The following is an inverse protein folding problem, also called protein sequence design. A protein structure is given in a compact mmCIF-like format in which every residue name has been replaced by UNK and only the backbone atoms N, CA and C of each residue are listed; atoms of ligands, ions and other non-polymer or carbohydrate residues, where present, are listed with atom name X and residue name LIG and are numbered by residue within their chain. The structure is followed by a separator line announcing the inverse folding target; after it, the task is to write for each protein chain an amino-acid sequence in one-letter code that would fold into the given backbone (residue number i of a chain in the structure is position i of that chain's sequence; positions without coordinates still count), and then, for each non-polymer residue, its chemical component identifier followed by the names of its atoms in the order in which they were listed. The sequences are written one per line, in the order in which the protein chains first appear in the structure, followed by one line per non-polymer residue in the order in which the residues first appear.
data_IF_544895116802
#
_entry.id   IF_544895116802
#
_cell.length_a   1.000
_cell.length_b   1.000
_cell.length_c   1.000
_cell.angle_alpha   90.00
_cell.angle_beta   90.00
_cell.angle_gamma   90.00
#
_symmetry.space_group_name_H-M   'P 1'
#
loop_
_entity.id
_entity.type
_entity.pdbx_description
1 polymer ?
#
# COMPACT_ATOMS: atom_id res chain seq x y z
N UNK A 1 18.88 1.39 -57.27
CA UNK A 1 18.11 1.24 -56.90
C UNK A 1 18.41 1.50 -55.15
N UNK A 2 16.80 2.15 -54.32
CA UNK A 2 17.09 2.49 -53.41
C UNK A 2 16.35 1.51 -52.30
N UNK A 3 16.87 0.81 -51.28
CA UNK A 3 16.26 0.19 -50.52
C UNK A 3 15.89 1.00 -49.15
N UNK A 4 14.45 1.03 -49.30
CA UNK A 4 14.14 1.65 -48.37
C UNK A 4 13.80 0.63 -47.04
N UNK A 5 14.82 0.98 -46.36
CA UNK A 5 14.89 0.23 -44.67
C UNK A 5 13.42 0.71 -44.23
N UNK A 6 12.24 0.07 -43.58
CA UNK A 6 11.18 0.12 -43.38
C UNK A 6 11.12 -0.11 -42.00
N UNK A 7 11.77 0.82 -40.99
CA UNK A 7 11.69 0.70 -39.43
C UNK A 7 10.46 0.47 -39.10
N UNK A 8 10.31 -1.10 -38.47
CA UNK A 8 9.74 -1.22 -37.86
C UNK A 8 9.79 -1.14 -36.51
N UNK A 9 8.78 -0.03 -36.32
CA UNK A 9 9.42 0.11 -34.70
C UNK A 9 8.31 -0.57 -33.75
N UNK A 10 8.73 -1.41 -33.04
CA UNK A 10 8.14 -2.47 -32.32
C UNK A 10 7.46 -2.02 -31.35
N UNK A 11 6.14 -1.08 -31.59
CA UNK A 11 5.53 -0.76 -30.24
C UNK A 11 4.63 -2.03 -29.38
N UNK A 12 6.05 -2.25 -28.78
CA UNK A 12 5.32 -3.33 -27.14
C UNK A 12 4.51 -2.38 -26.21
N UNK A 13 3.04 -2.30 -26.87
CA UNK A 13 1.87 -2.01 -26.10
C UNK A 13 1.95 -3.38 -24.92
N UNK A 14 2.84 -3.23 -23.66
CA UNK A 14 2.43 -4.17 -23.04
C UNK A 14 0.97 -3.92 -22.21
N UNK A 15 0.10 -4.72 -22.63
CA UNK A 15 -1.16 -4.90 -22.17
C UNK A 15 -1.26 -4.96 -20.93
N UNK A 16 -1.22 -3.86 -19.80
CA UNK A 16 -1.30 -4.13 -18.02
C UNK A 16 -2.53 -4.85 -18.26
N UNK A 17 -2.79 -5.96 -18.04
CA UNK A 17 -3.59 -6.85 -17.48
C UNK A 17 -4.49 -5.72 -15.93
N UNK A 18 -5.81 -5.17 -16.25
CA UNK A 18 -6.25 -4.65 -15.11
C UNK A 18 -6.03 -5.47 -13.38
N UNK A 19 -5.48 -4.59 -12.61
CA UNK A 19 -5.36 -5.45 -11.39
C UNK A 19 -7.20 -6.03 -10.75
N UNK A 20 -6.89 -7.05 -10.23
CA UNK A 20 -7.87 -7.78 -9.61
C UNK A 20 -8.09 -7.37 -8.27
N UNK A 21 -7.24 -7.28 -7.26
CA UNK A 21 -7.42 -7.08 -6.37
C UNK A 21 -6.55 -5.44 -5.82
N UNK A 22 -6.50 -5.06 -4.42
CA UNK A 22 -5.66 -3.75 -4.20
C UNK A 22 -4.49 -4.40 -3.85
N UNK A 23 -4.37 -5.35 -3.78
CA UNK A 23 -2.90 -5.81 -3.56
C UNK A 23 -2.67 -6.17 -4.93
N UNK A 24 -2.73 -6.69 -6.02
CA UNK A 24 -2.95 -7.03 -6.90
C UNK A 24 -1.97 -5.07 -7.79
N UNK A 25 -2.85 -4.25 -7.13
CA UNK A 25 -2.45 -3.11 -7.79
C UNK A 25 -1.76 -2.60 -7.02
N UNK A 26 -1.40 -2.66 -5.41
CA UNK A 26 -0.09 -1.98 -5.40
C UNK A 26 0.98 -2.64 -5.77
N UNK A 27 1.20 -3.93 -5.79
CA UNK A 27 2.29 -4.46 -6.35
C UNK A 27 2.33 -4.59 -7.63
N UNK A 28 1.68 -4.22 -8.63
CA UNK A 28 1.73 -3.92 -9.59
C UNK A 28 2.63 -2.37 -10.01
N UNK A 29 2.12 -1.50 -9.54
CA UNK A 29 2.31 0.18 -8.82
C UNK A 29 3.88 -0.16 -8.50
N UNK A 30 4.50 -1.25 -7.41
CA UNK A 30 5.68 -0.80 -7.08
C UNK A 30 6.39 -1.63 -8.28
N UNK A 31 5.83 -2.61 -9.12
CA UNK A 31 6.80 -3.25 -10.20
C UNK A 31 7.16 -2.32 -11.07
N UNK A 32 6.04 -1.13 -11.79
CA UNK A 32 6.16 0.04 -12.68
C UNK A 32 6.98 0.77 -12.23
N UNK A 33 7.84 1.04 -11.41
CA UNK A 33 8.89 1.66 -11.05
C UNK A 33 10.02 0.90 -10.59
N UNK A 34 10.25 -0.19 -10.71
CA UNK A 34 11.17 -1.31 -10.61
C UNK A 34 11.84 -1.80 -8.91
N UNK A 35 10.61 -1.35 -8.41
CA UNK A 35 10.74 -1.46 -6.97
C UNK A 35 11.08 -2.70 -6.56
N UNK A 36 11.83 -3.09 -5.41
CA UNK A 36 11.59 -4.14 -4.84
C UNK A 36 11.18 -4.22 -3.13
N UNK A 37 10.08 -4.90 -2.79
CA UNK A 37 9.53 -4.48 -2.04
C UNK A 37 10.75 -5.31 -0.92
N UNK A 38 10.72 -4.28 0.53
CA UNK A 38 11.39 -4.63 1.73
C UNK A 38 10.46 -4.41 3.03
N UNK A 39 9.43 -4.10 2.98
CA UNK A 39 8.80 -4.47 4.12
C UNK A 39 7.32 -4.22 3.47
N UNK A 40 6.34 -5.02 4.21
CA UNK A 40 4.50 -4.46 3.61
C UNK A 40 4.18 -4.47 5.66
N UNK A 41 3.08 -3.46 5.50
CA UNK A 41 2.48 -2.74 6.84
C UNK A 41 0.95 -2.44 6.63
N UNK A 42 0.68 -2.69 7.80
CA UNK A 42 -0.74 -2.89 7.85
C UNK A 42 -1.12 -1.68 9.11
N UNK A 43 -2.09 -0.81 9.51
CA UNK A 43 -2.85 -0.13 10.81
C UNK A 43 -4.19 -0.69 10.93
N UNK A 44 -4.93 -1.18 11.58
CA UNK A 44 -5.92 -1.08 12.41
C UNK A 44 -6.32 0.17 13.11
N UNK A 45 -6.91 1.11 12.92
CA UNK A 45 -7.78 1.53 14.22
C UNK A 45 -9.18 1.37 14.52
N UNK A 46 -9.37 1.71 15.78
CA UNK A 46 -10.29 0.75 16.57
C UNK A 46 -11.15 2.44 17.56
N UNK A 47 -11.84 2.73 17.42
CA UNK A 47 -12.57 3.92 17.96
C UNK A 47 -13.41 3.25 18.86
N UNK A 48 -14.16 3.90 19.46
CA UNK A 48 -15.21 3.63 21.25
C UNK A 48 -15.02 2.21 21.53
N UNK A 49 -13.14 2.54 21.66
CA UNK A 49 -12.22 1.31 22.35
C UNK A 49 -12.71 0.91 23.62
N UNK A 50 -12.87 1.81 24.19
CA UNK A 50 -12.99 1.99 26.25
C UNK A 50 -13.16 1.16 26.85
N UNK A 51 -13.39 -0.49 26.21
CA UNK A 51 -13.21 -1.74 27.01
C UNK A 51 -11.78 -2.39 26.71
N UNK A 52 -11.29 -1.69 25.63
CA UNK A 52 -10.26 -3.00 25.09
C UNK A 52 -9.40 -3.29 25.53
N UNK A 53 -8.89 -4.66 25.71
CA UNK A 53 -7.72 -5.03 26.71
C UNK A 53 -7.14 -5.69 25.55
N UNK A 54 -5.47 -5.44 26.10
CA UNK A 54 -4.47 -5.80 25.08
C UNK A 54 -4.62 -7.79 25.27
N UNK A 55 -4.70 -7.76 26.18
CA UNK A 55 -4.71 -9.52 26.36
C UNK A 55 -5.93 -10.18 25.57
N UNK A 56 -7.09 -9.87 24.92
CA UNK A 56 -7.86 -9.99 23.90
C UNK A 56 -6.88 -10.53 23.25
N UNK A 57 -5.94 -10.20 22.42
CA UNK A 57 -4.85 -10.86 21.54
C UNK A 57 -4.11 -11.52 21.62
N UNK A 58 -3.43 -11.95 23.16
CA UNK A 58 -2.54 -12.59 23.56
C UNK A 58 -2.56 -14.33 22.30
N UNK A 59 -3.72 -14.92 22.31
CA UNK A 59 -3.97 -16.18 22.02
C UNK A 59 -3.44 -15.56 20.11
N UNK A 60 -4.00 -14.67 19.55
CA UNK A 60 -3.38 -14.20 18.23
C UNK A 60 -1.76 -14.17 18.35
N UNK A 61 -1.34 -13.18 19.22
CA UNK A 61 0.20 -12.92 18.82
C UNK A 61 0.72 -13.92 19.17
N UNK A 62 0.66 -15.02 19.93
CA UNK A 62 1.38 -16.11 20.34
C UNK A 62 1.42 -17.05 19.24
N UNK A 63 0.53 -16.70 17.97
CA UNK A 63 0.69 -17.90 16.92
C UNK A 63 1.39 -17.34 15.85
N UNK A 64 2.16 -15.99 15.86
CA UNK A 64 2.84 -15.40 15.14
C UNK A 64 4.45 -15.40 15.00
N UNK A 65 5.35 -15.80 14.39
CA UNK A 65 6.80 -15.94 14.67
C UNK A 65 7.23 -14.06 14.63
N UNK A 66 7.69 -13.68 15.45
CA UNK A 66 7.96 -12.27 15.90
C UNK A 66 9.54 -12.17 15.29
N UNK A 67 9.92 -12.82 14.50
CA UNK A 67 10.96 -12.76 13.65
C UNK A 67 10.60 -12.54 12.19
N UNK A 68 9.56 -12.75 11.50
CA UNK A 68 8.59 -12.47 10.27
C UNK A 68 7.99 -10.94 10.66
N UNK A 69 7.22 -10.70 11.42
CA UNK A 69 5.99 -9.92 11.62
C UNK A 69 6.52 -8.92 12.93
N UNK A 70 6.53 -7.75 13.08
CA UNK A 70 6.55 -7.12 14.30
C UNK A 70 4.78 -6.35 14.23
N UNK A 71 4.31 -6.02 16.17
CA UNK A 71 3.27 -5.86 15.94
C UNK A 71 3.17 -4.99 17.44
N UNK A 72 2.84 -3.57 17.63
CA UNK A 72 3.00 -2.77 18.04
C UNK A 72 1.37 -2.29 18.52
N UNK A 73 0.99 -2.01 19.86
CA UNK A 73 -0.24 -1.78 20.39
C UNK A 73 0.06 -0.43 20.99
N UNK A 74 -0.50 1.00 19.90
CA UNK A 74 -0.40 1.98 20.58
C UNK A 74 -1.79 2.51 21.35
N UNK A 75 -1.55 2.22 23.40
CA UNK A 75 -2.32 2.31 23.78
C UNK A 75 -2.76 4.03 24.59
N UNK A 76 -1.71 5.13 24.08
CA UNK A 76 -1.70 6.52 24.83
C UNK A 76 -2.82 6.85 24.15
N UNK A 77 -3.48 6.83 22.73
CA UNK A 77 -4.74 7.35 21.82
C UNK A 77 -5.56 6.63 22.93
N UNK A 78 -5.88 5.57 23.79
CA UNK A 78 -6.89 4.80 24.63
C UNK A 78 -6.87 5.67 25.99
N UNK A 79 -6.56 6.77 26.17
CA UNK A 79 -6.92 7.10 27.50
C UNK A 79 -6.93 8.46 27.18
N UNK A 80 -7.01 8.93 25.93
CA UNK A 80 -7.00 10.16 25.43
C UNK A 80 -7.95 10.40 24.59
N UNK A 81 -8.17 9.77 23.57
CA UNK A 81 -9.27 9.67 22.32
C UNK A 81 -9.83 8.33 22.48
N UNK A 82 -10.10 7.52 23.44
CA UNK A 82 -10.74 6.48 23.26
C UNK A 82 -10.19 5.60 22.20
N UNK A 83 -8.96 5.23 21.41
CA UNK A 83 -8.81 5.14 20.45
C UNK A 83 -7.77 3.89 20.58
N UNK A 84 -7.55 3.00 19.95
CA UNK A 84 -6.83 1.96 19.98
C UNK A 84 -5.83 2.13 18.71
N UNK A 85 -4.40 1.77 18.54
CA UNK A 85 -3.79 1.68 16.66
C UNK A 85 -3.50 0.46 16.93
N UNK A 86 -3.82 -0.53 16.09
CA UNK A 86 -2.74 -1.69 15.96
C UNK A 86 -1.68 -1.35 14.68
N UNK A 87 -0.20 -1.60 15.00
CA UNK A 87 0.63 -1.29 13.64
C UNK A 87 1.15 -2.57 13.56
N UNK A 88 1.20 -3.47 12.42
CA UNK A 88 1.60 -4.85 12.11
C UNK A 88 2.65 -4.43 11.07
N UNK A 89 3.86 -4.96 11.00
CA UNK A 89 5.22 -4.99 10.13
C UNK A 89 5.77 -6.08 9.68
N UNK A 90 5.53 -6.22 8.32
CA UNK A 90 7.06 -7.52 7.89
C UNK A 90 8.07 -7.32 6.99
N UNK A 91 8.97 -7.69 6.80
CA UNK A 91 9.88 -7.71 6.13
C UNK A 91 10.05 -9.06 5.30
N UNK A 92 9.71 -9.89 6.13
CA UNK A 92 9.19 -11.37 4.30
C UNK A 92 7.75 -11.08 3.91
N UNK A 93 8.58 -10.81 2.37
CA UNK A 93 7.61 -10.72 1.52
C UNK A 93 6.62 -12.01 1.34
N UNK A 94 6.60 -13.22 2.09
CA UNK A 94 6.09 -14.67 2.19
C UNK A 94 4.68 -14.39 3.34
N UNK A 95 4.67 -13.61 4.33
CA UNK A 95 4.14 -13.18 5.51
C UNK A 95 2.86 -12.72 5.28
N UNK A 96 1.74 -12.75 5.12
CA UNK A 96 0.18 -12.07 5.01
C UNK A 96 -0.21 -11.79 5.96
N UNK A 97 0.22 -10.44 6.14
CA UNK A 97 -0.77 -9.28 6.42
C UNK A 97 -2.43 -9.54 7.00
N UNK A 98 -2.62 -9.88 5.43
CA UNK A 98 -3.90 -10.24 5.98
C UNK A 98 -4.74 -10.80 6.65
N UNK A 99 -3.91 -12.21 6.33
CA UNK A 99 -4.22 -13.59 8.14
C UNK A 99 -4.26 -12.89 8.93
N UNK A 100 -2.73 -12.29 9.18
CA UNK A 100 -2.79 -11.52 10.44
C UNK A 100 -4.36 -10.24 11.19
N UNK A 101 -4.35 -9.58 9.98
CA UNK A 101 -5.42 -8.63 10.12
C UNK A 101 -6.85 -9.67 10.43
N UNK A 102 -7.48 -10.52 9.70
CA UNK A 102 -8.47 -11.13 9.66
C UNK A 102 -8.78 -11.92 11.16
N UNK A 103 -7.68 -12.00 12.12
CA UNK A 103 -7.43 -12.91 12.95
C UNK A 103 -7.40 -11.86 14.36
N UNK A 104 -6.77 -10.30 14.10
CA UNK A 104 -6.77 -9.75 14.83
C UNK A 104 -8.16 -8.83 15.36
N UNK A 105 -9.12 -8.91 13.89
CA UNK A 105 -10.17 -8.06 13.93
C UNK A 105 -10.99 -8.83 14.40
N UNK A 106 -11.35 -10.36 14.63
CA UNK A 106 -11.89 -11.62 15.21
C UNK A 106 -11.94 -11.38 16.52
N UNK A 107 -11.09 -10.82 16.76
CA UNK A 107 -10.81 -10.98 18.61
C UNK A 107 -11.51 -9.36 19.08
N UNK A 108 -10.90 -8.19 18.00
CA UNK A 108 -11.60 -6.82 18.44
C UNK A 108 -12.71 -6.07 18.12
N UNK A 109 -13.25 -6.93 16.79
CA UNK A 109 -14.45 -6.43 16.23
C UNK A 109 -16.13 -6.48 17.97
N UNK A 110 -17.13 -5.40 17.94
CA UNK A 110 -18.13 -5.14 18.35
C UNK A 110 -18.82 -4.26 17.83
N UNK A 111 -19.72 -4.41 17.88
CA UNK A 111 -21.09 -3.59 17.31
C UNK A 111 -20.83 -2.00 17.37
N UNK A 112 -20.67 -1.53 18.60
CA UNK A 112 -20.15 -0.61 18.78
C UNK A 112 -18.62 0.26 18.01
N UNK A 113 -17.50 -0.71 18.02
CA UNK A 113 -16.52 -0.04 17.66
C UNK A 113 -16.71 0.22 15.70
N UNK A 114 -16.21 1.29 16.11
CA UNK A 114 -15.69 1.83 14.29
C UNK A 114 -14.36 1.44 14.20
N UNK A 115 -14.00 0.43 13.22
CA UNK A 115 -12.73 -0.21 12.68
C UNK A 115 -12.75 0.01 11.98
N UNK A 116 -11.37 0.63 11.39
CA UNK A 116 -10.33 0.96 10.23
C UNK A 116 -9.35 0.46 10.12
N UNK A 117 -9.36 -0.12 8.77
CA UNK A 117 -7.67 -0.80 8.31
C UNK A 117 -7.26 -0.20 7.17
N UNK A 118 -6.26 -0.23 7.37
CA UNK A 118 -5.34 0.96 6.10
C UNK A 118 -4.16 -0.69 5.87
N UNK A 119 -3.18 -0.49 4.89
CA UNK A 119 -2.27 -1.37 4.37
C UNK A 119 -1.48 -0.32 3.37
N UNK A 120 0.15 -0.76 3.45
CA UNK A 120 0.68 -0.29 2.77
C UNK A 120 2.20 -1.16 2.50
N UNK A 121 2.82 -0.65 0.98
CA UNK A 121 3.75 -1.70 0.76
C UNK A 121 5.09 -0.55 0.56
N UNK A 122 5.69 -0.99 1.23
CA UNK A 122 7.46 -0.19 1.20
C UNK A 122 8.29 -0.95 0.02
N UNK A 123 9.03 -0.14 -0.86
CA UNK A 123 9.85 -0.76 -1.99
C UNK A 123 11.17 0.01 -1.96
N UNK A 124 11.90 -0.28 -1.71
CA UNK A 124 13.70 0.48 -2.30
C UNK A 124 13.66 0.26 -3.97
N UNK A 125 14.02 1.65 -4.25
CA UNK A 125 13.85 2.01 -6.05
C UNK A 125 15.74 1.61 -5.67
N UNK A 126 16.44 1.47 -7.15
CA UNK A 126 17.70 1.17 -7.55
C UNK A 126 18.16 3.01 -7.61
N UNK A 127 17.69 3.39 -8.28
CA UNK A 127 18.31 4.75 -8.70
C UNK A 127 17.85 6.12 -7.73
N UNK A 128 18.12 7.08 -7.80
CA UNK A 128 18.13 8.58 -7.16
C UNK A 128 17.32 9.17 -8.07
N UNK A 129 16.27 8.78 -9.62
CA UNK A 129 15.95 9.52 -10.70
C UNK A 129 14.42 9.35 -10.00
N UNK A 130 14.21 10.50 -9.09
CA UNK A 130 12.63 10.88 -8.56
C UNK A 130 12.23 10.86 -9.90
N UNK A 131 12.08 12.11 -10.46
CA UNK A 131 11.07 12.27 -11.60
C UNK A 131 10.92 10.81 -12.87
N UNK A 132 11.85 10.15 -12.78
CA UNK A 132 11.67 9.29 -13.84
C UNK A 132 10.53 8.28 -13.11
N UNK A 133 10.68 8.15 -11.51
CA UNK A 133 9.96 7.14 -10.99
C UNK A 133 8.47 7.51 -11.10
N UNK A 134 8.04 8.65 -10.91
CA UNK A 134 7.13 9.61 -10.66
C UNK A 134 7.02 9.21 -11.93
N UNK A 135 6.82 9.66 -13.52
CA UNK A 135 6.23 9.44 -14.57
C UNK A 135 6.20 8.06 -14.80
N UNK A 136 6.68 7.55 -14.60
CA UNK A 136 5.97 5.42 -14.86
C UNK A 136 5.25 5.77 -13.49
N UNK A 137 4.93 6.01 -12.38
CA UNK A 137 3.65 5.46 -11.51
C UNK A 137 2.67 6.56 -12.14
N UNK A 138 2.63 7.55 -12.76
CA UNK A 138 1.55 8.44 -13.01
C UNK A 138 1.19 7.49 -14.33
N UNK A 139 2.21 7.25 -15.07
CA UNK A 139 1.65 6.25 -16.66
C UNK A 139 0.87 5.15 -16.01
N UNK A 140 1.42 3.88 -15.05
CA UNK A 140 1.06 3.45 -14.50
C UNK A 140 -0.54 3.89 -13.86
N UNK A 141 -0.90 4.57 -13.15
CA UNK A 141 -2.46 5.18 -12.60
C UNK A 141 -2.94 5.27 -13.96
N UNK A 142 -2.29 5.98 -14.90
CA UNK A 142 -3.31 6.40 -15.89
C UNK A 142 -4.02 5.32 -16.99
N UNK A 143 -2.76 4.54 -16.90
CA UNK A 143 -2.96 3.04 -17.77
C UNK A 143 -3.97 2.25 -17.44
N UNK A 144 -4.22 1.66 -15.97
CA UNK A 144 -5.30 1.46 -14.95
C UNK A 144 -6.31 1.81 -14.89
N UNK A 145 -6.48 3.25 -15.89
CA UNK A 145 -7.68 4.33 -15.30
C UNK A 145 -7.78 4.51 -13.75
N UNK A 146 -7.05 4.81 -13.45
CA UNK A 146 -7.01 5.64 -11.73
C UNK A 146 -7.22 7.24 -12.50
N UNK A 147 -8.01 7.49 -11.37
CA UNK A 147 -8.93 9.32 -11.62
C UNK A 147 -8.18 9.87 -10.53
N UNK A 148 -8.23 11.18 -10.29
CA UNK A 148 -8.08 12.14 -9.38
C UNK A 148 -6.75 12.40 -9.00
N UNK A 149 -5.48 11.81 -9.88
CA UNK A 149 -4.18 11.91 -9.66
C UNK A 149 -3.50 12.79 -9.57
N UNK A 150 -3.16 13.07 -8.55
CA UNK A 150 -2.37 14.22 -7.82
C UNK A 150 -0.97 14.08 -7.30
N UNK A 151 -0.34 14.89 -7.78
CA UNK A 151 1.35 14.98 -6.77
C UNK A 151 1.65 16.20 -6.33
N UNK A 152 2.67 16.26 -5.48
CA UNK A 152 2.96 17.37 -4.21
C UNK A 152 4.37 17.09 -4.30
N UNK A 153 4.96 17.96 -4.80
CA UNK A 153 6.54 18.17 -3.87
C UNK A 153 6.87 18.20 -2.77
N UNK A 154 7.69 17.60 -2.31
CA UNK A 154 8.73 17.46 -0.62
C UNK A 154 10.02 17.88 -0.88
N UNK A 155 10.68 18.27 0.16
CA UNK A 155 12.12 18.84 -0.18
C UNK A 155 12.90 17.53 -0.32
N UNK A 156 12.19 15.94 -0.01
CA UNK A 156 12.79 14.57 -0.08
C UNK A 156 12.06 13.79 -0.87
N UNK A 157 11.65 14.57 -2.34
CA UNK A 157 10.78 13.68 -3.30
C UNK A 157 9.48 14.28 -3.82
N UNK A 158 8.98 13.35 -3.70
CA UNK A 158 6.94 13.41 -4.00
C UNK A 158 6.36 12.52 -3.15
N UNK A 159 4.74 13.34 -2.80
CA UNK A 159 3.86 12.49 -2.35
C UNK A 159 3.08 12.87 -3.07
N UNK A 160 1.54 11.82 -3.46
CA UNK A 160 0.35 12.00 -4.05
C UNK A 160 -0.49 10.97 -3.74
N UNK A 161 -1.98 11.12 -3.76
CA UNK A 161 -3.13 10.59 -4.11
C UNK A 161 -3.63 10.33 -5.03
N UNK A 162 -4.63 8.81 -5.77
CA UNK A 162 -4.98 8.58 -6.79
C UNK A 162 -6.45 8.14 -6.29
N UNK A 163 -7.48 7.96 -7.12
CA UNK A 163 -8.73 6.83 -7.06
C UNK A 163 -8.00 5.75 -8.40
N UNK A 164 -7.91 4.67 -7.22
CA UNK A 164 -7.23 3.86 -8.04
C UNK A 164 -8.76 2.62 -8.92
N UNK A 165 -8.64 2.07 -9.79
CA UNK A 165 -9.41 1.64 -10.14
C UNK A 165 -8.93 -0.37 -10.28
N UNK A 166 -9.84 -0.90 -10.25
CA UNK A 166 -9.83 -2.54 -10.06
C UNK A 166 -11.00 -3.62 -10.86
N UNK A 167 -10.65 -3.72 -11.50
CA UNK A 167 -11.81 -4.66 -12.42
C UNK A 167 -11.72 -6.50 -12.26
N UNK A 168 -12.95 -6.88 -12.34
CA UNK A 168 -13.33 -7.86 -12.26
C UNK A 168 -13.60 -8.61 -13.75
N UNK A 169 -12.78 -9.49 -14.11
CA UNK A 169 -13.15 -9.58 -15.76
C UNK A 169 -13.87 -10.45 -16.14
N UNK A 170 -14.85 -10.92 -15.09
CA UNK A 170 -16.84 -11.26 -15.40
C UNK A 170 -17.88 -10.81 -14.91
N UNK A 171 -17.60 -9.46 -14.31
CA UNK A 171 -18.81 -8.24 -13.57
C UNK A 171 -18.11 -7.06 -14.59
N UNK A 172 -19.01 -6.42 -15.09
CA UNK A 172 -19.00 -4.92 -15.59
C UNK A 172 -18.56 -4.14 -14.49
N UNK A 173 -18.30 -4.55 -13.04
CA UNK A 173 -18.45 -4.03 -11.66
C UNK A 173 -17.45 -3.22 -11.29
N UNK A 174 -16.89 -2.14 -12.22
CA UNK A 174 -15.42 -1.25 -11.63
C UNK A 174 -15.47 -0.64 -10.48
N UNK A 175 -14.67 -1.15 -9.40
CA UNK A 175 -14.82 -0.27 -8.00
C UNK A 175 -13.41 0.23 -8.42
N UNK A 176 -13.78 1.33 -7.60
CA UNK A 176 -12.28 2.35 -7.24
C UNK A 176 -12.22 2.28 -6.02
N UNK A 177 -11.25 2.75 -5.28
CA UNK A 177 -10.18 2.60 -3.98
C UNK A 177 -9.22 3.78 -3.59
N UNK A 178 -9.13 4.54 -3.23
CA UNK A 178 -8.03 5.70 -2.46
C UNK A 178 -6.99 4.72 -2.22
N UNK A 179 -5.91 5.33 -2.82
CA UNK A 179 -4.63 5.36 -2.73
C UNK A 179 -4.21 6.40 -2.33
N UNK A 180 -3.03 6.32 -1.67
CA UNK A 180 -1.57 7.62 -1.39
C UNK A 180 -0.49 6.61 -1.34
N UNK A 181 0.65 7.54 -1.91
CA UNK A 181 1.79 7.00 -2.14
C UNK A 181 3.02 8.42 -1.56
N UNK A 182 4.21 7.82 -1.92
CA UNK A 182 4.93 8.84 -1.37
C UNK A 182 6.60 7.96 -2.42
N UNK A 183 7.10 9.20 -3.10
CA UNK A 183 8.45 8.38 -3.87
C UNK A 183 9.76 9.36 -3.13
N UNK A 184 10.21 9.12 -2.03
CA UNK A 184 11.35 9.82 -1.40
C UNK A 184 12.25 9.18 -1.13
N UNK A 185 13.36 10.16 -0.86
CA UNK A 185 14.87 9.93 -0.91
C UNK A 185 15.52 10.33 0.40
N UNK A 186 16.19 9.29 0.98
CA UNK A 186 16.59 9.99 2.21
C UNK A 186 18.45 9.08 1.60
N UNK A 187 19.38 9.41 2.66
CA UNK A 187 21.01 8.72 2.84
C UNK A 187 20.55 7.36 2.97
N UNK A 188 19.42 6.43 3.17
CA UNK A 188 19.92 5.03 3.28
C UNK A 188 19.11 4.64 1.74
N UNK A 189 18.66 5.20 0.77
CA UNK A 189 18.37 4.99 -0.29
C UNK A 189 17.28 5.51 -0.58
N UNK A 190 16.53 5.33 -2.18
CA UNK A 190 15.39 6.11 -2.75
C UNK A 190 14.39 4.99 -2.65
N UNK A 191 12.96 5.25 -1.79
CA UNK A 191 12.23 4.79 -1.57
C UNK A 191 10.75 4.81 -2.38
N UNK A 192 9.96 4.20 -3.01
CA UNK A 192 8.41 4.21 -2.78
C UNK A 192 7.37 3.58 -1.30
N UNK A 193 6.54 4.21 -1.39
CA UNK A 193 5.41 3.99 -0.25
C UNK A 193 4.41 4.13 -1.09
N UNK A 194 3.70 3.18 -0.90
CA UNK A 194 2.07 3.08 -1.78
C UNK A 194 1.35 2.11 -1.13
N UNK A 195 -0.06 3.05 -0.07
CA UNK A 195 -1.02 2.82 0.57
C UNK A 195 -2.43 2.59 0.71
N UNK A 196 -3.19 2.08 1.03
CA UNK A 196 -5.01 2.39 1.10
C UNK A 196 -5.91 1.63 2.26
N UNK A 197 -6.41 2.69 2.60
CA UNK A 197 -6.86 3.54 1.74
C UNK A 197 -6.03 4.66 1.95
N UNK A 198 -6.64 6.28 2.06
CA UNK A 198 -5.75 7.05 2.47
C UNK A 198 -5.21 7.32 3.65
N UNK A 199 -3.64 6.68 3.77
CA UNK A 199 -3.16 6.68 4.72
C UNK A 199 -2.48 7.97 5.17
N UNK A 200 -3.04 8.95 6.35
CA UNK A 200 -2.17 10.41 6.70
C UNK A 200 -1.21 9.65 8.09
N UNK A 201 0.03 9.79 7.54
CA UNK A 201 0.60 9.67 8.36
C UNK A 201 2.44 10.81 7.86
N UNK A 202 2.96 11.15 8.49
CA UNK A 202 3.78 11.73 8.39
C UNK A 202 5.03 10.74 7.58
N UNK A 203 5.56 10.88 6.41
CA UNK A 203 6.40 10.12 6.11
C UNK A 203 7.86 10.68 6.19
#
# INVERSE_FOLDING_TARGET
MRNKFMLITFLIFTLFSMPKTEEDFINSAIKSVDGTVIENGSRIEIRNAGDFNKNELDDVLAKYDENKVRISIDEEALELEGRVIINTTSKDNSFSLNNLNKDILKQVTREDRNIKVFSYVKAQLKDEDLELYKNNLEKYLINTGGKNIEFSSIDSGVTGIASAKIGNSKELNNTFFNINFAIVKYTSGTYIIVGTPIITCAY
#
